data_IF_256768357081
#
_entry.id   IF_256768357081
#
_cell.length_a   1.000
_cell.length_b   1.000
_cell.length_c   1.000
_cell.angle_alpha   90.00
_cell.angle_beta   90.00
_cell.angle_gamma   90.00
#
_symmetry.space_group_name_H-M   'P 1'
#
loop_
_entity.id
_entity.type
_entity.pdbx_description
1 polymer ?
#
# COMPACT_ATOMS: atom_id res chain seq x y z
N UNK A 1 -10.68 -8.44 12.14
CA UNK A 1 -10.35 -7.10 12.40
C UNK A 1 -9.53 -7.25 11.06
N UNK A 2 -9.59 -6.12 10.35
CA UNK A 2 -8.17 -6.63 9.56
C UNK A 2 -7.30 -6.61 9.68
N UNK A 3 -6.61 -5.86 10.78
CA UNK A 3 -5.12 -6.32 10.85
C UNK A 3 -5.06 -7.32 11.67
N UNK A 4 -5.99 -8.19 12.28
CA UNK A 4 -6.05 -9.81 13.05
C UNK A 4 -5.30 -10.53 11.29
N UNK A 5 -5.93 -10.48 10.34
CA UNK A 5 -6.54 -10.91 9.16
C UNK A 5 -4.56 -11.00 8.38
N UNK A 6 -3.95 -9.65 8.45
CA UNK A 6 -2.88 -9.19 7.95
C UNK A 6 -1.89 -9.55 8.85
N UNK A 7 -2.13 -9.82 10.30
CA UNK A 7 -0.98 -10.36 11.29
C UNK A 7 -0.89 -11.96 10.92
N UNK A 8 -1.66 -12.80 10.77
CA UNK A 8 -2.39 -14.48 10.54
C UNK A 8 -2.03 -14.38 9.40
N UNK A 9 -2.13 -13.91 8.48
CA UNK A 9 -1.47 -14.05 6.72
C UNK A 9 0.11 -13.71 6.96
N UNK A 10 0.41 -13.24 7.49
CA UNK A 10 2.06 -12.78 7.74
C UNK A 10 3.11 -13.92 8.44
N UNK A 11 2.44 -14.43 9.10
CA UNK A 11 2.76 -15.81 10.39
C UNK A 11 3.48 -16.47 9.43
N UNK A 12 4.71 -16.74 9.81
CA UNK A 12 5.96 -17.59 9.55
C UNK A 12 5.83 -17.22 8.70
N UNK A 13 5.94 -16.31 7.84
CA UNK A 13 6.62 -15.81 6.23
C UNK A 13 7.94 -15.30 6.66
N UNK A 14 8.82 -15.92 6.27
CA UNK A 14 10.09 -15.88 5.76
C UNK A 14 10.51 -14.27 4.77
N UNK A 15 11.41 -13.85 5.18
CA UNK A 15 12.10 -12.66 4.10
C UNK A 15 10.88 -11.21 3.98
N UNK A 16 9.94 -11.07 4.40
CA UNK A 16 9.07 -10.19 4.50
C UNK A 16 9.25 -9.03 5.71
N UNK A 17 9.35 -8.28 5.48
CA UNK A 17 8.78 -6.92 6.59
C UNK A 17 7.69 -6.40 6.85
N UNK A 18 6.76 -6.14 7.41
CA UNK A 18 5.91 -5.99 7.47
C UNK A 18 5.61 -4.51 8.30
N UNK A 19 5.15 -3.84 8.09
CA UNK A 19 4.51 -2.53 8.91
C UNK A 19 3.49 -2.35 8.71
N UNK A 20 3.68 -1.56 10.27
CA UNK A 20 1.81 -0.98 10.21
C UNK A 20 2.11 0.69 10.38
N UNK A 21 1.35 1.22 9.85
CA UNK A 21 1.25 3.08 10.09
C UNK A 21 -0.52 2.95 10.85
N UNK A 22 -0.31 3.26 11.93
CA UNK A 22 -1.60 3.55 12.85
C UNK A 22 -2.20 5.23 11.87
N UNK A 23 -3.49 5.32 12.01
CA UNK A 23 -4.03 6.40 11.34
C UNK A 23 -3.83 7.44 13.00
N UNK A 24 -3.57 8.98 12.80
CA UNK A 24 -3.14 9.68 13.66
C UNK A 24 -3.70 9.83 14.69
N UNK A 25 -5.04 9.88 14.68
CA UNK A 25 -5.97 9.85 15.95
C UNK A 25 -6.74 8.57 16.58
N UNK A 26 -5.71 7.33 16.34
CA UNK A 26 -5.57 5.95 16.92
C UNK A 26 -4.38 6.13 17.38
N UNK A 27 -4.27 5.66 19.46
CA UNK A 27 -3.41 5.48 19.73
C UNK A 27 -3.31 3.88 19.60
N UNK A 28 -1.86 3.14 19.66
CA UNK A 28 -1.45 2.42 19.33
C UNK A 28 -2.16 1.44 20.28
N UNK A 29 -2.39 1.33 21.65
CA UNK A 29 -2.88 0.71 22.56
C UNK A 29 -4.23 -0.03 22.18
N UNK A 30 -5.13 1.33 21.73
CA UNK A 30 -6.30 1.12 21.10
C UNK A 30 -6.82 -0.06 19.89
N UNK A 31 -5.08 0.03 19.09
CA UNK A 31 -5.17 -0.86 17.70
C UNK A 31 -5.02 -2.44 18.45
N UNK A 32 -4.10 -2.59 19.65
CA UNK A 32 -3.82 -3.85 19.79
C UNK A 32 -5.35 -4.23 20.75
N UNK A 33 -5.79 -3.38 21.27
CA UNK A 33 -6.94 -3.76 22.04
C UNK A 33 -8.57 -4.02 20.92
N UNK A 34 -8.53 -3.60 19.72
CA UNK A 34 -9.50 -3.58 18.88
C UNK A 34 -9.50 -4.74 18.02
N UNK A 35 -7.80 -5.10 17.51
CA UNK A 35 -7.90 -6.51 16.58
C UNK A 35 -7.65 -7.92 17.57
N UNK A 36 -7.51 -7.25 18.95
CA UNK A 36 -7.44 -8.47 19.89
C UNK A 36 -5.58 -9.37 19.78
N UNK A 37 -5.03 -8.39 19.35
CA UNK A 37 -3.20 -9.42 18.94
C UNK A 37 -2.69 -9.05 19.94
N UNK A 38 -1.65 -9.75 21.11
CA UNK A 38 -0.78 -9.33 21.73
C UNK A 38 0.05 -8.60 20.86
N UNK A 39 1.05 -7.53 21.84
CA UNK A 39 1.82 -7.14 21.17
C UNK A 39 3.48 -7.96 20.74
N UNK A 40 3.43 -8.91 21.64
CA UNK A 40 4.85 -9.94 21.68
C UNK A 40 4.61 -10.80 20.57
N UNK A 41 3.19 -10.52 20.19
CA UNK A 41 2.62 -11.96 19.16
C UNK A 41 2.30 -11.06 17.03
N UNK A 42 3.24 -9.73 16.94
CA UNK A 42 3.06 -9.31 16.31
C UNK A 42 4.00 -9.61 14.55
N UNK A 43 3.79 -10.12 13.90
CA UNK A 43 3.88 -10.06 12.17
C UNK A 43 4.42 -8.93 11.84
N UNK A 44 4.86 -7.88 12.41
CA UNK A 44 4.65 -6.31 12.36
C UNK A 44 5.03 -5.41 12.75
N UNK A 45 5.78 -4.44 12.15
CA UNK A 45 6.36 -3.42 13.06
C UNK A 45 5.69 -1.98 13.11
N UNK A 46 5.32 -1.48 14.41
CA UNK A 46 5.12 -0.02 14.47
C UNK A 46 5.91 0.94 13.76
N UNK A 47 4.99 1.84 12.77
CA UNK A 47 6.30 2.75 12.32
C UNK A 47 5.02 3.86 12.37
N UNK A 48 5.68 5.13 12.93
CA UNK A 48 5.14 6.47 13.19
C UNK A 48 5.73 7.57 12.31
N UNK A 49 6.53 7.10 10.91
CA UNK A 49 7.02 8.27 10.36
C UNK A 49 6.31 8.63 9.55
N UNK A 50 5.94 9.75 8.62
CA UNK A 50 5.24 10.22 8.05
C UNK A 50 5.28 8.97 6.66
N UNK A 51 3.89 9.35 5.93
CA UNK A 51 3.46 8.16 5.58
C UNK A 51 3.80 8.04 3.69
N UNK A 52 4.28 9.32 3.24
CA UNK A 52 5.44 9.50 2.08
C UNK A 52 6.44 8.68 2.27
N UNK A 53 6.89 8.68 3.31
CA UNK A 53 8.44 8.39 3.69
C UNK A 53 8.51 6.73 3.58
N UNK A 54 7.35 5.66 4.60
CA UNK A 54 6.92 4.93 4.39
C UNK A 54 6.73 4.31 2.79
N UNK A 55 5.69 4.71 2.29
CA UNK A 55 5.38 4.28 0.75
C UNK A 55 6.84 4.12 0.00
N UNK A 56 7.97 5.55 0.07
CA UNK A 56 8.76 5.68 -1.00
C UNK A 56 9.64 3.95 -1.03
N UNK A 57 9.66 3.46 0.33
CA UNK A 57 10.44 1.93 0.42
C UNK A 57 9.40 0.78 0.42
N UNK A 58 8.27 0.76 0.27
CA UNK A 58 7.26 -0.17 0.15
C UNK A 58 6.61 -0.87 -0.92
N UNK A 59 6.83 -1.97 -1.10
CA UNK A 59 6.44 -2.37 -2.50
C UNK A 59 5.36 -2.57 -2.70
N UNK A 60 4.76 -3.11 -1.57
CA UNK A 60 3.19 -3.59 -1.19
C UNK A 60 2.49 -2.79 -0.08
N UNK A 61 1.55 -2.40 -0.72
CA UNK A 61 0.35 -1.02 0.81
C UNK A 61 -0.89 -2.18 0.41
N UNK A 62 -1.42 -2.55 1.72
CA UNK A 62 -2.23 -3.26 2.41
C UNK A 62 -3.05 -2.66 3.01
N UNK A 63 -4.38 -2.19 2.16
CA UNK A 63 -5.78 -1.27 2.98
C UNK A 63 -6.60 -1.52 3.14
N UNK A 64 -7.51 -1.50 3.47
CA UNK A 64 -9.22 -1.31 3.58
C UNK A 64 -9.87 -0.60 3.28
N UNK A 65 -10.04 1.08 3.78
CA UNK A 65 -10.91 2.02 2.68
C UNK A 65 -10.36 3.14 2.88
N UNK A 66 -8.72 3.10 2.98
CA UNK A 66 -8.15 4.11 3.01
C UNK A 66 -8.07 4.79 1.55
N UNK A 67 -7.91 6.49 1.77
CA UNK A 67 -7.23 7.02 0.87
C UNK A 67 -5.94 6.91 0.38
N UNK A 68 -5.13 6.33 1.45
CA UNK A 68 -3.56 6.30 1.30
C UNK A 68 -3.01 4.77 0.34
N UNK A 69 -3.84 4.53 -0.33
CA UNK A 69 -4.46 3.63 -1.73
C UNK A 69 -4.12 4.28 -2.96
N UNK A 70 -4.28 5.44 -3.08
CA UNK A 70 -4.00 6.39 -4.07
C UNK A 70 -2.76 6.93 -4.45
N UNK A 71 -2.38 7.56 -2.91
CA UNK A 71 -0.45 7.72 -2.86
C UNK A 71 0.01 6.90 -2.77
N UNK A 72 0.03 5.57 -2.37
CA UNK A 72 0.58 4.48 -2.63
C UNK A 72 0.38 3.74 -4.11
N UNK A 73 -0.38 4.00 -4.91
CA UNK A 73 -0.93 3.66 -6.75
C UNK A 73 0.22 4.44 -7.06
N UNK A 74 -0.04 5.90 -6.92
CA UNK A 74 0.63 6.75 -7.42
C UNK A 74 2.67 6.80 -7.52
N UNK A 75 2.90 6.39 -6.29
CA UNK A 75 4.28 5.95 -6.05
C UNK A 75 4.55 4.95 -6.63
N UNK A 76 3.83 3.72 -6.78
CA UNK A 76 4.40 2.87 -7.93
C UNK A 76 4.17 1.31 -6.80
N UNK A 77 3.45 1.60 -5.93
CA UNK A 77 3.02 0.75 -4.89
C UNK A 77 2.19 -0.54 -5.41
N UNK A 78 2.26 -1.88 -5.13
CA UNK A 78 1.09 -2.71 -5.41
C UNK A 78 0.34 -2.52 -4.16
N UNK A 79 -0.71 -2.01 -4.71
CA UNK A 79 -1.88 -2.03 -3.50
C UNK A 79 -2.90 -3.93 -3.38
N UNK A 80 -3.14 -3.86 -2.01
CA UNK A 80 -3.96 -5.34 -2.05
C UNK A 80 -5.11 -4.40 -0.83
N UNK A 81 -6.40 -4.58 -1.47
CA UNK A 81 -7.74 -3.69 -0.78
C UNK A 81 -8.18 -5.29 -0.06
N UNK A 82 -8.33 -5.30 0.82
CA UNK A 82 -9.18 -6.38 2.13
C UNK A 82 -10.63 -5.75 2.05
N UNK A 83 -11.16 -6.37 1.36
CA UNK A 83 -12.48 -6.62 1.04
C UNK A 83 -13.52 -7.46 2.31
N UNK A 84 -13.91 -6.72 3.76
CA UNK A 84 -14.73 -7.36 4.61
C UNK A 84 -16.26 -7.69 3.64
N UNK A 85 -16.87 -9.22 3.54
CA UNK A 85 -17.80 -9.07 2.85
C UNK A 85 -19.00 -8.65 3.54
N UNK A 86 -19.03 -8.01 4.66
CA UNK A 86 -20.13 -8.22 6.07
C UNK A 86 -20.08 -6.07 5.47
N UNK A 87 -19.18 -5.70 4.92
CA UNK A 87 -19.19 -4.02 4.96
C UNK A 87 -19.15 -3.97 3.48
N UNK A 88 -19.75 -2.34 3.19
CA UNK A 88 -19.19 -1.55 2.08
C UNK A 88 -18.03 -1.51 2.10
N UNK A 89 -17.80 -1.90 0.87
CA UNK A 89 -16.39 -1.57 0.01
C UNK A 89 -16.47 -0.26 0.20
N UNK A 90 -15.67 0.97 0.55
CA UNK A 90 -15.76 2.19 0.63
C UNK A 90 -14.26 2.49 0.07
N UNK A 91 -13.66 1.80 -0.84
CA UNK A 91 -12.11 2.07 -1.21
C UNK A 91 -11.89 2.75 -2.22
N UNK A 92 -11.50 3.72 -2.53
CA UNK A 92 -11.53 4.70 -3.90
C UNK A 92 -10.98 3.95 -4.89
N UNK A 93 -10.34 2.68 -4.62
CA UNK A 93 -9.79 2.13 -6.19
C UNK A 93 -10.59 0.86 -6.25
N UNK A 94 -11.98 0.35 -5.63
CA UNK A 94 -12.24 -0.99 -5.49
C UNK A 94 -12.72 -1.03 -7.11
N UNK A 95 -13.10 0.08 -8.11
CA UNK A 95 -13.37 0.05 -9.53
C UNK A 95 -12.41 0.08 -10.59
N UNK A 96 -11.59 0.04 -9.89
CA UNK A 96 -10.16 0.52 -10.90
C UNK A 96 -9.35 -1.03 -10.91
N UNK A 97 -9.61 -1.00 -12.26
CA UNK A 97 -9.03 -1.98 -13.04
C UNK A 97 -7.43 -2.27 -13.52
N UNK A 98 -6.52 -2.29 -12.31
CA UNK A 98 -5.18 -2.68 -12.68
C UNK A 98 -4.35 -3.49 -11.89
N UNK A 99 -3.25 -4.00 -13.22
CA UNK A 99 -2.69 -5.41 -12.78
C UNK A 99 -1.75 -5.02 -11.74
N UNK A 100 -1.66 -3.45 -10.73
CA UNK A 100 -1.64 -3.45 -9.49
C UNK A 100 -2.15 -3.53 -8.40
N UNK A 101 -3.63 -3.48 -8.78
CA UNK A 101 -4.67 -3.64 -7.47
C UNK A 101 -5.39 -4.77 -7.67
N UNK A 102 -5.14 -5.61 -6.45
CA UNK A 102 -6.05 -7.17 -6.16
C UNK A 102 -6.83 -6.65 -4.82
N UNK A 103 -7.76 -7.36 -5.21
CA UNK A 103 -8.91 -7.60 -4.12
C UNK A 103 -9.01 -8.86 -3.66
N UNK A 104 -8.70 -8.89 -1.86
CA UNK A 104 -8.99 -9.96 -1.07
C UNK A 104 -9.91 -9.98 -0.21
N UNK A 105 -10.27 -11.19 -0.40
CA UNK A 105 -11.38 -11.08 1.12
C UNK A 105 -11.56 -12.07 2.13
N UNK A 106 -9.88 -12.83 2.01
CA UNK A 106 -10.07 -13.81 3.47
C UNK A 106 -8.85 -13.69 3.74
N UNK A 107 -8.20 -14.19 4.63
CA UNK A 107 -6.87 -14.54 4.91
C UNK A 107 -6.01 -15.52 4.17
N UNK A 108 -6.17 -16.48 3.26
CA UNK A 108 -5.85 -17.45 2.66
C UNK A 108 -5.66 -16.18 1.31
N UNK A 109 -6.67 -15.78 1.01
CA UNK A 109 -6.20 -14.71 -0.50
C UNK A 109 -5.45 -14.29 -0.12
N UNK A 110 -5.78 -13.04 1.16
CA UNK A 110 -4.05 -11.84 1.49
C UNK A 110 -2.69 -12.82 1.55
N UNK A 111 -2.80 -13.93 1.82
CA UNK A 111 -1.29 -14.59 2.06
C UNK A 111 -1.14 -15.36 1.03
N UNK A 112 -1.58 -15.58 -0.10
CA UNK A 112 -1.34 -16.39 -1.55
C UNK A 112 -1.04 -14.55 -2.30
N UNK A 113 -1.58 -14.18 -2.13
CA UNK A 113 -1.55 -12.71 -2.72
C UNK A 113 -0.42 -12.00 -2.24
N UNK A 114 0.35 -12.16 -1.31
CA UNK A 114 1.49 -11.44 -0.62
C UNK A 114 2.78 -12.53 -1.49
N UNK A 115 2.30 -13.52 -1.17
CA UNK A 115 3.21 -14.68 -1.96
C UNK A 115 3.77 -14.38 -3.40
N UNK A 116 2.68 -14.41 -3.61
CA UNK A 116 2.86 -14.29 -5.30
C UNK A 116 3.08 -12.85 -5.70
N UNK A 117 3.12 -11.88 -5.32
CA UNK A 117 3.37 -10.58 -5.67
C UNK A 117 5.36 -10.78 -5.19
N UNK A 118 5.55 -11.14 -4.35
CA UNK A 118 6.88 -11.30 -3.88
C UNK A 118 7.95 -12.46 -5.04
N UNK A 119 6.99 -13.28 -5.61
CA UNK A 119 8.07 -14.22 -6.48
C UNK A 119 7.87 -13.54 -8.02
N UNK A 120 7.27 -12.77 -8.20
CA UNK A 120 7.31 -11.88 -9.08
C UNK A 120 8.56 -11.10 -9.50
N UNK A 121 9.13 -10.95 -10.12
CA UNK A 121 10.06 -9.99 -10.56
C UNK A 121 9.81 -8.72 -10.53
N UNK A 122 10.34 -7.63 -9.01
CA UNK A 122 10.16 -6.26 -9.45
C UNK A 122 10.93 -5.85 -10.54
N UNK A 123 10.32 -5.06 -11.29
CA UNK A 123 10.44 -4.05 -12.18
C UNK A 123 9.56 -2.57 -12.06
N UNK A 124 10.24 -2.00 -11.45
CA UNK A 124 10.23 -0.48 -11.19
C UNK A 124 9.60 0.10 -12.34
N UNK A 125 10.05 0.44 -13.50
CA UNK A 125 9.58 1.40 -14.86
C UNK A 125 8.01 0.71 -15.05
N UNK A 126 8.38 -0.41 -15.56
CA UNK A 126 6.80 -1.10 -15.36
C UNK A 126 5.84 -1.18 -14.47
N UNK A 127 5.81 -0.57 -12.94
CA UNK A 127 5.53 -0.21 -12.04
C UNK A 127 4.91 1.17 -12.44
N UNK A 128 5.58 1.96 -12.69
CA UNK A 128 5.69 3.25 -12.43
C UNK A 128 4.45 3.63 -13.79
N UNK A 129 4.89 3.34 -14.72
CA UNK A 129 4.12 3.13 -16.17
C UNK A 129 2.95 3.09 -15.93
N UNK A 130 2.74 1.54 -15.22
CA UNK A 130 1.16 1.37 -15.17
C UNK A 130 0.31 2.06 -14.10
N UNK A 131 1.07 2.80 -12.91
CA UNK A 131 0.55 3.28 -11.93
C UNK A 131 0.38 4.70 -12.89
N UNK A 132 1.07 5.35 -13.41
CA UNK A 132 0.79 6.58 -13.82
C UNK A 132 -0.54 6.70 -14.91
N UNK A 133 -0.40 5.64 -16.14
CA UNK A 133 -1.47 5.24 -16.53
C UNK A 133 -2.71 5.05 -16.06
N UNK A 134 -2.66 4.29 -14.59
CA UNK A 134 -4.34 3.97 -14.20
C UNK A 134 -4.67 5.07 -13.40
N UNK A 135 -3.85 6.45 -12.62
CA UNK A 135 -3.86 7.60 -12.49
C UNK A 135 -4.43 8.75 -13.17
N UNK A 136 -3.99 8.71 -14.48
CA UNK A 136 -4.49 9.47 -15.30
C UNK A 136 -5.76 9.02 -15.64
N UNK A 137 -5.72 7.84 -15.98
CA UNK A 137 -7.19 7.24 -16.55
C UNK A 137 -8.35 7.34 -16.22
N UNK A 138 -8.16 7.05 -14.04
CA UNK A 138 -8.83 7.51 -13.33
C UNK A 138 -9.16 8.58 -12.71
N UNK A 139 -8.40 9.23 -12.64
CA UNK A 139 -8.35 10.42 -12.42
C UNK A 139 -8.82 11.84 -13.57
N UNK A 140 -8.92 11.62 -14.88
CA UNK A 140 -8.88 12.02 -15.62
C UNK A 140 -7.51 13.51 -15.44
N UNK A 141 -6.59 13.09 -14.99
CA UNK A 141 -5.42 14.44 -14.76
C UNK A 141 -5.03 14.35 -16.96
N UNK A 142 -5.93 14.87 -17.35
CA UNK A 142 -4.90 15.69 -18.67
C UNK A 142 -3.67 16.62 -18.44
N UNK A 143 -3.21 15.98 -19.90
CA UNK A 143 -1.57 16.50 -19.34
C UNK A 143 -2.09 18.35 -19.40
N UNK A 144 -3.05 18.95 -19.87
CA UNK A 144 -3.19 20.52 -19.77
C UNK A 144 -3.33 21.09 -18.36
N UNK A 145 -4.17 20.12 -17.56
CA UNK A 145 -4.79 20.64 -16.29
C UNK A 145 -3.45 20.52 -15.23
N UNK A 146 -3.14 21.79 -14.57
CA UNK A 146 -2.66 21.83 -13.56
C UNK A 146 -2.59 21.33 -12.51
N UNK A 147 -3.26 20.64 -12.22
CA UNK A 147 -4.06 19.80 -11.41
C UNK A 147 -3.11 19.00 -10.79
N UNK A 148 -2.44 17.80 -11.89
CA UNK A 148 -1.24 17.00 -11.35
C UNK A 148 0.33 17.85 -10.94
N UNK A 149 0.33 18.93 -11.49
CA UNK A 149 1.65 19.49 -10.83
C UNK A 149 1.26 20.04 -9.65
N UNK A 150 -0.13 20.40 -9.39
CA UNK A 150 -0.12 21.45 -8.04
C UNK A 150 -0.10 19.94 -7.31
N UNK A 151 -0.84 18.81 -7.46
CA UNK A 151 -0.88 17.40 -6.58
C UNK A 151 0.47 16.85 -6.45
N UNK A 152 1.10 16.86 -7.27
CA UNK A 152 2.43 16.62 -6.95
C UNK A 152 3.71 17.71 -6.44
N UNK A 153 3.16 19.16 -6.09
CA UNK A 153 3.91 20.14 -5.59
C UNK A 153 3.54 19.80 -4.25
N UNK A 154 2.08 19.58 -3.62
CA UNK A 154 1.57 19.33 -2.31
C UNK A 154 2.17 18.31 -1.92
N UNK A 155 2.46 16.96 -2.30
CA UNK A 155 3.04 15.48 -1.77
C UNK A 155 4.19 16.05 -1.97
N UNK A 156 5.33 17.33 -2.07
CA UNK A 156 6.75 17.90 -1.84
C UNK A 156 7.18 16.99 -2.80
N UNK A 157 8.39 18.21 -3.37
CA UNK A 157 9.35 18.24 -4.22
C UNK A 157 10.68 16.83 -4.35
N UNK A 158 10.26 16.05 -2.69
CA UNK A 158 11.46 15.24 -2.32
C UNK A 158 10.99 13.69 -3.20
N UNK A 159 9.51 13.55 -3.35
CA UNK A 159 9.43 12.00 -4.12
C UNK A 159 9.77 12.17 -5.42
N UNK A 160 10.03 13.27 -6.06
CA UNK A 160 10.74 12.47 -7.91
C UNK A 160 11.68 12.17 -7.48
N UNK A 161 12.58 11.93 -6.38
CA UNK A 161 14.06 11.99 -6.35
C UNK A 161 13.51 10.27 -5.42
N UNK A 162 12.54 9.89 -5.05
CA UNK A 162 12.23 8.73 -4.51
C UNK A 162 12.50 7.69 -5.61
N UNK A 163 11.61 7.89 -6.89
CA UNK A 163 11.60 6.91 -7.99
C UNK A 163 13.10 6.64 -8.24
N UNK A 164 14.05 7.82 -8.43
CA UNK A 164 15.47 7.23 -8.38
C UNK A 164 16.27 7.01 -7.47
N UNK A 165 15.89 6.78 -6.07
CA UNK A 165 16.58 5.90 -5.03
C UNK A 165 15.89 4.11 -4.93
N UNK A 166 15.11 4.30 -5.58
CA UNK A 166 14.29 2.62 -5.85
C UNK A 166 15.46 1.95 -6.63
N UNK A 167 15.74 2.47 -8.01
CA UNK A 167 16.53 2.62 -9.63
C UNK A 167 18.28 2.05 -8.41
N UNK A 168 18.91 2.80 -7.75
CA UNK A 168 20.01 2.44 -7.05
C UNK A 168 20.17 1.25 -5.74
N UNK A 169 18.91 0.76 -5.36
CA UNK A 169 18.83 -0.08 -4.69
C UNK A 169 18.71 -1.80 -5.15
N UNK A 170 18.44 -2.19 -6.46
CA UNK A 170 18.12 -3.26 -7.16
C UNK A 170 19.63 -3.83 -7.42
N UNK A 171 20.44 -3.13 -7.54
CA UNK A 171 22.00 -2.98 -8.05
C UNK A 171 23.15 -3.66 -6.73
N UNK A 172 22.32 -3.76 -5.52
CA UNK A 172 23.03 -4.53 -4.64
C UNK A 172 22.74 -5.94 -4.36
#
# INVERSE_FOLDING_TARGET
SILNMINESLHNVKGIEAWVKPHPFLRIEEVFTLSGIQPDNCSFLIKNEPIEKLLAETRIVIVGESSVSIEALALGCEVVIVNVPEWINMSPLKDVKAGMIRIVSSQEELRQTILDIFKEKYNPEKYAAASRKTINDFFYLDEESNVPKKFLELLGSSSVNGIDNLTKRCEK
#
